data_IF_239245060644
#
_entry.id   IF_239245060644
#
_cell.length_a   1.000
_cell.length_b   1.000
_cell.length_c   1.000
_cell.angle_alpha   90.00
_cell.angle_beta   90.00
_cell.angle_gamma   90.00
#
_symmetry.space_group_name_H-M   'P 1'
#
loop_
_entity.id
_entity.type
_entity.pdbx_description
1 polymer ?
#
# COMPACT_ATOMS: atom_id res chain seq x y z
N UNK A 1 47.95 -9.87 -18.37
CA UNK A 1 47.45 -10.54 -19.22
C UNK A 1 46.58 -9.91 -20.18
N UNK A 2 46.96 -10.47 -21.56
CA UNK A 2 46.01 -9.47 -22.56
C UNK A 2 44.31 -9.73 -22.50
N UNK A 3 43.51 -8.44 -23.15
CA UNK A 3 42.31 -8.78 -22.50
C UNK A 3 41.39 -9.96 -23.10
N UNK A 4 41.53 -10.44 -24.13
CA UNK A 4 41.56 -11.69 -25.04
C UNK A 4 41.37 -12.60 -23.94
N UNK A 5 42.57 -12.91 -22.66
CA UNK A 5 42.89 -14.02 -21.60
C UNK A 5 42.05 -13.18 -20.30
N UNK A 6 41.59 -11.91 -20.31
CA UNK A 6 41.04 -11.80 -19.13
C UNK A 6 39.30 -12.31 -19.65
N UNK A 7 39.04 -11.84 -20.48
CA UNK A 7 37.52 -12.23 -21.15
C UNK A 7 37.33 -13.78 -20.81
N UNK A 8 38.41 -15.00 -21.42
CA UNK A 8 38.37 -16.34 -21.82
C UNK A 8 37.94 -16.33 -20.44
N UNK A 9 39.40 -16.01 -19.38
CA UNK A 9 38.77 -16.79 -17.97
C UNK A 9 37.72 -16.34 -17.22
N UNK A 10 36.72 -14.91 -17.56
CA UNK A 10 35.77 -14.20 -17.18
C UNK A 10 34.62 -15.69 -17.17
N UNK A 11 34.58 -16.08 -18.83
CA UNK A 11 33.57 -16.93 -19.06
C UNK A 11 33.43 -18.28 -18.57
N UNK A 12 34.90 -18.65 -18.35
CA UNK A 12 35.09 -19.93 -17.55
C UNK A 12 34.79 -19.68 -16.66
N UNK A 13 34.76 -18.60 -15.76
CA UNK A 13 34.80 -18.26 -14.63
C UNK A 13 32.75 -18.19 -14.28
N UNK A 14 32.35 -17.84 -14.82
CA UNK A 14 30.81 -18.15 -15.17
C UNK A 14 29.93 -18.87 -15.72
N UNK A 15 30.40 -19.71 -16.54
CA UNK A 15 30.21 -21.12 -16.75
C UNK A 15 30.05 -21.60 -15.72
N UNK A 16 31.86 -21.60 -14.59
CA UNK A 16 31.45 -22.95 -13.85
C UNK A 16 30.65 -22.38 -12.91
N UNK A 17 30.46 -20.78 -12.32
CA UNK A 17 29.38 -20.96 -11.72
C UNK A 17 27.84 -21.17 -12.01
N UNK A 18 27.46 -20.83 -12.89
CA UNK A 18 25.85 -21.46 -13.44
C UNK A 18 25.77 -23.15 -13.64
N UNK A 19 27.44 -23.61 -13.92
CA UNK A 19 26.62 -25.10 -13.47
C UNK A 19 27.02 -25.82 -12.31
N UNK A 20 27.79 -25.11 -11.35
CA UNK A 20 27.89 -25.18 -9.60
C UNK A 20 26.42 -24.81 -8.80
N UNK A 21 26.05 -23.79 -9.57
CA UNK A 21 24.69 -22.82 -8.74
C UNK A 21 23.47 -22.93 -9.17
N UNK A 22 23.06 -23.14 -10.95
CA UNK A 22 22.22 -22.91 -11.98
C UNK A 22 21.86 -22.12 -12.31
N UNK A 23 21.43 -22.27 -13.73
CA UNK A 23 21.40 -21.06 -14.98
C UNK A 23 20.50 -19.62 -13.93
N UNK A 24 21.00 -18.47 -14.12
CA UNK A 24 20.69 -17.43 -13.52
C UNK A 24 21.28 -17.11 -12.39
N UNK A 25 22.19 -17.78 -11.98
CA UNK A 25 23.34 -17.75 -10.91
C UNK A 25 23.89 -16.48 -10.35
N UNK A 26 24.90 -15.88 -12.06
CA UNK A 26 25.18 -15.02 -12.16
C UNK A 26 24.78 -14.58 -13.24
N UNK A 27 24.56 -13.02 -13.48
CA UNK A 27 24.11 -12.71 -15.17
C UNK A 27 24.91 -11.19 -14.81
N UNK A 28 25.04 -10.63 -16.09
CA UNK A 28 24.75 -9.04 -16.11
C UNK A 28 23.89 -8.26 -16.18
N UNK A 29 23.99 -7.25 -15.20
CA UNK A 29 22.65 -6.69 -14.95
C UNK A 29 21.71 -6.09 -15.91
N UNK A 30 22.22 -5.74 -17.22
CA UNK A 30 21.55 -5.19 -18.11
C UNK A 30 21.06 -6.43 -19.03
N UNK A 31 21.71 -7.70 -18.78
CA UNK A 31 20.74 -8.65 -19.37
C UNK A 31 19.59 -9.41 -18.50
N UNK A 32 19.89 -9.28 -16.98
CA UNK A 32 18.37 -9.23 -16.77
C UNK A 32 17.55 -8.53 -17.11
N UNK A 33 16.39 -9.04 -17.80
CA UNK A 33 14.80 -8.47 -17.69
C UNK A 33 14.75 -7.75 -16.92
N UNK A 34 14.10 -5.96 -17.33
CA UNK A 34 13.63 -5.16 -16.34
C UNK A 34 12.75 -6.04 -15.26
N UNK A 35 13.66 -6.15 -13.95
CA UNK A 35 12.47 -6.68 -12.88
C UNK A 35 11.56 -5.66 -12.57
N UNK A 36 10.34 -6.13 -13.54
CA UNK A 36 8.85 -5.44 -13.22
C UNK A 36 8.70 -6.07 -11.93
N UNK A 37 8.86 -4.99 -11.30
CA UNK A 37 8.31 -5.37 -9.57
C UNK A 37 6.71 -5.98 -9.35
N UNK A 38 6.41 -7.27 -9.54
CA UNK A 38 5.14 -7.60 -9.10
C UNK A 38 4.99 -6.70 -8.12
N UNK A 39 3.49 -6.46 -8.14
CA UNK A 39 2.77 -6.19 -6.57
C UNK A 39 1.38 -6.80 -6.59
N UNK A 40 1.33 -6.54 -4.99
CA UNK A 40 -0.23 -6.07 -4.34
C UNK A 40 -0.42 -5.46 -4.07
N UNK A 41 -1.68 -4.81 -4.74
CA UNK A 41 -2.43 -3.54 -3.86
C UNK A 41 -2.99 -3.22 -2.48
N UNK A 42 -2.90 -2.29 -1.81
CA UNK A 42 -3.08 -2.33 -1.06
C UNK A 42 -4.26 -1.80 -0.41
N UNK A 43 -5.14 -1.91 -1.46
CA UNK A 43 -6.69 -1.66 -1.09
C UNK A 43 -6.70 0.25 -1.07
N UNK A 44 -5.78 0.78 -0.99
CA UNK A 44 -5.35 1.67 -1.06
C UNK A 44 -5.13 2.43 -2.38
N UNK A 45 -5.98 3.90 -3.30
CA UNK A 45 -5.24 3.90 -4.15
C UNK A 45 -4.38 5.13 -4.06
N UNK A 46 -4.54 6.12 -3.00
CA UNK A 46 -3.26 6.87 -3.01
C UNK A 46 -2.30 6.22 -2.43
N UNK A 47 -2.07 5.06 -1.25
CA UNK A 47 -0.59 4.60 -0.77
C UNK A 47 0.00 3.81 -1.94
N UNK A 48 -0.80 3.11 -2.74
CA UNK A 48 -0.57 2.38 -4.47
C UNK A 48 0.14 3.10 -4.91
N UNK A 49 0.13 4.67 -5.12
CA UNK A 49 0.49 5.51 -6.29
C UNK A 49 1.89 6.19 -5.20
N UNK A 50 1.61 6.42 -3.65
CA UNK A 50 2.85 6.75 -2.82
C UNK A 50 3.40 5.85 -2.78
N UNK A 51 3.63 4.56 -3.25
CA UNK A 51 4.99 3.49 -2.94
C UNK A 51 5.44 3.17 -4.35
N UNK A 52 5.46 3.97 -5.73
CA UNK A 52 5.94 4.39 -6.64
C UNK A 52 5.39 3.35 -7.85
N UNK A 53 5.33 1.88 -7.35
CA UNK A 53 5.43 0.65 -8.20
C UNK A 53 3.82 0.22 -8.27
N UNK A 54 3.10 0.84 -8.16
CA UNK A 54 1.40 0.76 -7.76
C UNK A 54 0.74 -0.42 -6.51
N UNK A 55 2.06 -0.61 -5.31
CA UNK A 55 1.48 -1.97 -4.70
C UNK A 55 2.63 -2.14 -3.64
N UNK A 56 2.16 -3.07 -2.61
CA UNK A 56 3.40 -4.16 -1.93
C UNK A 56 4.09 -5.06 -3.05
N UNK A 57 5.21 -5.09 -2.82
CA UNK A 57 6.27 -5.70 -3.90
C UNK A 57 6.09 -7.56 -3.36
N UNK A 58 6.32 -8.06 -4.18
CA UNK A 58 5.78 -10.07 -4.30
C UNK A 58 7.01 -9.85 -3.84
N UNK A 59 7.69 -10.96 -3.34
CA UNK A 59 8.97 -12.04 -2.72
C UNK A 59 9.70 -11.05 -1.80
N UNK A 60 9.04 -10.37 -1.26
CA UNK A 60 9.59 -9.19 -0.42
C UNK A 60 9.16 -9.31 0.98
N UNK A 61 9.69 -8.68 1.97
CA UNK A 61 9.22 -8.19 3.22
C UNK A 61 8.26 -6.69 3.42
N UNK A 62 7.62 -6.62 3.98
CA UNK A 62 6.91 -5.52 4.09
C UNK A 62 6.76 -5.01 5.49
N UNK A 63 7.81 -4.03 6.27
CA UNK A 63 7.17 -3.63 7.96
C UNK A 63 5.66 -2.42 7.42
N UNK A 64 4.18 -2.75 8.49
CA UNK A 64 3.28 -1.85 8.65
C UNK A 64 2.99 -1.64 10.35
N UNK A 65 3.57 -0.53 10.82
CA UNK A 65 3.84 -0.32 12.02
C UNK A 65 2.97 0.95 12.32
N UNK A 66 2.85 1.35 13.99
CA UNK A 66 2.12 2.74 14.14
C UNK A 66 1.96 2.60 15.48
N UNK A 67 1.14 3.60 16.32
CA UNK A 67 0.04 3.44 16.92
C UNK A 67 -0.90 2.59 17.32
N UNK A 68 -1.50 2.26 18.70
CA UNK A 68 -2.33 1.36 18.51
C UNK A 68 -3.80 2.49 18.29
N UNK A 69 -4.78 1.59 17.22
CA UNK A 69 -5.90 2.18 16.21
C UNK A 69 -5.49 3.37 15.19
N UNK A 70 -4.34 2.97 14.91
CA UNK A 70 -3.96 3.93 13.70
C UNK A 70 -4.35 2.85 12.07
N UNK A 71 -4.98 2.04 12.47
CA UNK A 71 -5.69 0.92 11.29
C UNK A 71 -4.72 0.04 10.62
N UNK A 72 -3.22 -0.62 11.44
CA UNK A 72 -2.67 -1.30 11.05
C UNK A 72 -2.98 -2.94 10.25
N UNK A 73 -3.90 -3.44 10.88
CA UNK A 73 -4.98 -4.81 10.75
C UNK A 73 -5.52 -4.48 9.72
N UNK A 74 -6.50 -2.98 9.54
CA UNK A 74 -7.27 -2.93 8.86
C UNK A 74 -6.54 -3.00 7.26
N UNK A 75 -5.07 -2.21 7.37
CA UNK A 75 -4.19 -2.33 5.93
C UNK A 75 -4.12 -3.56 5.32
N UNK A 76 -3.59 -4.33 6.35
CA UNK A 76 -3.06 -5.67 6.23
C UNK A 76 -4.34 -6.67 5.57
N UNK A 77 -5.94 -6.46 6.22
CA UNK A 77 -6.91 -6.79 5.30
C UNK A 77 -7.35 -6.43 3.88
N UNK A 78 -7.13 -5.03 4.15
CA UNK A 78 -7.27 -4.87 2.56
C UNK A 78 -6.27 -5.05 1.50
N UNK A 79 -4.71 -5.61 2.02
CA UNK A 79 -4.21 -6.19 0.98
C UNK A 79 -4.40 -7.37 0.77
N UNK A 80 -4.85 -8.50 2.01
CA UNK A 80 -4.97 -10.00 1.86
C UNK A 80 -6.56 -10.20 0.75
N UNK A 81 -7.41 -8.91 1.04
CA UNK A 81 -8.61 -9.14 0.15
C UNK A 81 -8.18 -9.15 -1.33
N UNK A 82 -6.92 -7.70 -1.36
CA UNK A 82 -6.35 -7.52 -2.66
C UNK A 82 -6.00 -8.57 -3.56
N UNK A 83 -5.33 -9.48 -2.60
CA UNK A 83 -4.65 -10.41 -3.13
C UNK A 83 -5.59 -12.10 -3.28
N UNK A 84 -6.99 -12.11 -2.59
CA UNK A 84 -7.84 -13.12 -2.71
C UNK A 84 -8.45 -12.53 -4.28
N UNK A 85 -8.67 -11.19 -4.61
CA UNK A 85 -9.73 -10.72 -5.74
C UNK A 85 -8.90 -10.64 -6.70
N UNK A 86 -7.59 -10.81 -6.87
CA UNK A 86 -6.71 -11.34 -7.83
C UNK A 86 -6.53 -12.72 -8.19
N UNK A 87 -7.51 -13.68 -7.17
CA UNK A 87 -7.13 -15.04 -7.34
C UNK A 87 -6.12 -15.78 -6.94
N UNK A 88 -5.57 -15.06 -5.84
CA UNK A 88 -4.00 -15.49 -5.29
C UNK A 88 -4.57 -15.91 -3.72
N UNK A 89 -4.13 -16.72 -3.29
CA UNK A 89 -4.05 -17.64 -1.67
C UNK A 89 -3.42 -16.66 -0.76
N UNK A 90 -4.18 -16.18 1.08
CA UNK A 90 -3.90 -15.69 1.38
C UNK A 90 -3.88 -16.49 2.92
N UNK A 91 -2.68 -15.87 3.25
CA UNK A 91 -2.76 -16.89 4.93
C UNK A 91 -2.41 -15.30 6.08
N UNK A 92 -2.85 -15.89 7.46
CA UNK A 92 -3.22 -15.24 7.97
C UNK A 92 -2.62 -15.51 9.56
N UNK A 93 -1.25 -15.14 10.02
CA UNK A 93 -0.77 -15.70 11.39
C UNK A 93 -1.48 -14.54 12.26
N UNK A 94 -2.05 -14.76 13.04
CA UNK A 94 -3.05 -13.78 14.43
C UNK A 94 -2.47 -14.22 15.61
N UNK A 95 -0.79 -13.83 15.95
CA UNK A 95 -0.35 -14.35 17.50
C UNK A 95 -1.26 -13.31 18.05
N UNK A 96 -1.45 -12.11 18.18
CA UNK A 96 -2.23 -11.03 18.79
C UNK A 96 -3.43 -12.09 19.52
N UNK A 97 -4.13 -13.38 18.38
CA UNK A 97 -5.51 -13.82 19.27
C UNK A 97 -6.58 -12.82 19.24
N UNK A 98 -6.45 -11.68 18.22
CA UNK A 98 -7.24 -10.50 17.91
C UNK A 98 -8.36 -10.29 16.68
N UNK A 99 -7.95 -11.63 15.36
CA UNK A 99 -8.67 -11.07 14.27
C UNK A 99 -10.13 -11.42 14.54
N UNK A 100 -10.80 -9.86 14.10
CA UNK A 100 -12.01 -9.98 13.96
C UNK A 100 -12.67 -10.52 12.30
N UNK A 101 -13.37 -11.65 12.41
CA UNK A 101 -13.74 -11.78 11.45
C UNK A 101 -14.83 -11.15 10.68
N UNK A 102 -16.13 -10.10 11.29
CA UNK A 102 -16.78 -9.76 10.58
C UNK A 102 -15.91 -8.52 9.93
N UNK A 103 -15.07 -7.82 11.01
CA UNK A 103 -14.70 -6.82 9.94
C UNK A 103 -13.39 -7.23 8.89
N UNK A 104 -12.95 -8.70 9.16
CA UNK A 104 -12.14 -9.03 7.96
C UNK A 104 -13.63 -9.37 6.21
N UNK A 105 -14.48 -9.50 6.39
CA UNK A 105 -15.35 -9.74 5.58
C UNK A 105 -15.87 -8.84 5.43
N UNK A 106 -15.86 -7.80 6.17
CA UNK A 106 -16.63 -5.83 5.76
C UNK A 106 -15.67 -5.19 5.10
N UNK A 107 -14.37 -5.55 5.12
CA UNK A 107 -12.60 -5.51 4.13
C UNK A 107 -13.04 -5.92 2.81
N UNK A 108 -13.96 -7.24 2.37
CA UNK A 108 -13.77 -7.77 1.27
C UNK A 108 -12.83 -9.26 1.50
N UNK A 109 -12.44 -9.86 2.59
CA UNK A 109 -12.20 -10.84 2.62
C UNK A 109 -13.01 -11.82 2.56
N UNK A 110 -12.32 -13.05 1.86
CA UNK A 110 -12.89 -14.46 1.51
C UNK A 110 -12.80 -15.26 2.99
N UNK A 111 -13.21 -15.04 3.30
CA UNK A 111 -13.14 -15.97 5.13
C UNK A 111 -12.70 -17.16 4.80
N UNK A 112 -13.89 -17.98 4.29
CA UNK A 112 -13.99 -19.38 3.99
C UNK A 112 -12.50 -20.14 3.40
N UNK A 113 -11.86 -18.86 2.65
CA UNK A 113 -10.64 -19.53 1.72
C UNK A 113 -9.40 -19.27 2.81
N UNK A 114 -9.48 -18.01 3.38
CA UNK A 114 -8.53 -17.74 4.33
C UNK A 114 -7.55 -18.43 4.89
N UNK A 115 -6.40 -18.35 5.01
CA UNK A 115 -5.51 -19.84 5.72
C UNK A 115 -5.59 -19.12 7.60
N UNK A 116 -6.05 -19.53 8.06
CA UNK A 116 -5.59 -18.99 9.64
C UNK A 116 -4.66 -19.47 10.91
N UNK A 117 -3.67 -19.27 11.37
CA UNK A 117 -2.76 -19.89 12.65
C UNK A 117 -2.99 -19.05 13.48
N UNK A 118 -2.96 -19.49 14.57
CA UNK A 118 -2.76 -19.17 16.09
C UNK A 118 -1.95 -19.58 16.73
N UNK A 119 -0.51 -19.70 16.59
CA UNK A 119 0.60 -20.13 16.99
C UNK A 119 0.92 -19.62 18.58
N UNK A 120 1.32 -20.80 19.46
CA UNK A 120 1.39 -20.75 20.95
C UNK A 120 2.63 -19.90 21.10
N UNK A 121 3.80 -20.04 20.20
CA UNK A 121 5.13 -19.18 20.59
C UNK A 121 5.70 -18.59 18.64
N UNK A 122 6.78 -17.87 19.04
CA UNK A 122 7.11 -16.91 18.44
C UNK A 122 7.75 -17.69 17.33
N UNK A 123 8.53 -18.85 17.49
CA UNK A 123 9.27 -20.16 16.98
C UNK A 123 8.68 -20.30 16.23
N UNK A 124 7.15 -21.36 16.62
CA UNK A 124 6.28 -21.66 15.78
C UNK A 124 5.35 -20.97 14.71
N UNK A 125 5.32 -19.08 15.01
CA UNK A 125 4.55 -18.58 13.41
C UNK A 125 5.66 -18.03 13.13
N UNK A 126 7.22 -18.14 13.11
CA UNK A 126 8.30 -17.85 12.35
C UNK A 126 8.20 -19.18 11.39
N UNK A 127 7.92 -20.19 11.96
CA UNK A 127 8.33 -21.90 11.16
C UNK A 127 7.27 -21.86 10.32
N UNK A 128 5.82 -21.84 10.60
CA UNK A 128 4.84 -21.77 9.98
C UNK A 128 4.40 -21.04 8.84
N UNK A 129 5.40 -19.50 8.98
CA UNK A 129 5.78 -18.26 7.70
C UNK A 129 6.72 -19.28 6.71
N UNK A 130 7.54 -19.65 7.21
CA UNK A 130 8.48 -20.23 6.62
C UNK A 130 8.48 -21.22 5.75
N UNK A 131 7.54 -22.55 6.14
CA UNK A 131 6.28 -23.28 5.37
C UNK A 131 5.90 -22.51 4.59
N UNK A 132 4.66 -22.05 4.53
CA UNK A 132 3.79 -21.18 3.81
C UNK A 132 4.25 -20.75 2.73
N UNK A 133 5.58 -19.78 3.09
CA UNK A 133 6.44 -19.36 1.55
C UNK A 133 7.22 -20.16 0.81
N UNK A 134 8.00 -21.77 1.49
CA UNK A 134 8.34 -22.61 0.70
C UNK A 134 7.40 -23.41 -0.48
N UNK A 135 6.21 -23.29 0.49
CA UNK A 135 4.99 -23.52 -0.31
C UNK A 135 4.82 -23.61 -1.79
N UNK A 136 5.03 -22.01 -2.01
CA UNK A 136 5.37 -20.96 -3.22
C UNK A 136 3.59 -21.37 -3.56
N UNK A 137 2.53 -21.52 -2.77
CA UNK A 137 1.19 -21.66 -2.77
C UNK A 137 0.69 -20.57 -2.17
N UNK A 138 1.52 -19.78 -1.16
CA UNK A 138 0.70 -18.46 -0.99
C UNK A 138 1.13 -17.04 -1.53
N UNK A 139 -0.04 -16.17 -1.73
CA UNK A 139 0.79 -14.75 -2.65
C UNK A 139 0.71 -14.08 -1.47
N UNK A 140 0.13 -13.54 -0.26
CA UNK A 140 0.30 -12.76 1.30
C UNK A 140 0.87 -13.80 2.12
N UNK A 141 0.95 -13.30 3.30
CA UNK A 141 0.89 -14.04 4.65
C UNK A 141 1.60 -12.81 5.35
N UNK A 142 0.58 -12.50 6.20
CA UNK A 142 0.65 -11.48 7.70
C UNK A 142 0.70 -12.02 8.79
N UNK A 143 1.57 -11.35 9.34
CA UNK A 143 2.34 -11.72 10.96
C UNK A 143 1.91 -10.47 11.54
N UNK A 144 0.86 -11.10 12.74
CA UNK A 144 -0.22 -9.71 13.53
C UNK A 144 0.25 -10.41 14.93
N UNK A 145 0.81 -10.04 15.57
CA UNK A 145 2.11 -8.60 15.44
C UNK A 145 3.69 -9.40 15.98
N UNK A 146 4.78 -8.91 15.34
CA UNK A 146 5.86 -9.27 15.77
C UNK A 146 6.19 -8.80 17.14
N UNK A 147 5.22 -7.68 17.82
CA UNK A 147 5.28 -7.23 19.63
C UNK A 147 4.76 -8.79 20.13
N UNK A 148 4.53 -9.66 19.67
CA UNK A 148 3.14 -10.61 20.12
C UNK A 148 4.26 -11.88 20.15
N UNK A 149 5.25 -11.73 19.43
CA UNK A 149 6.01 -13.43 18.88
C UNK A 149 6.51 -13.64 19.60
N UNK A 150 6.45 -14.11 20.98
CA UNK A 150 7.07 -14.18 22.63
C UNK A 150 7.80 -15.71 22.38
N UNK A 151 9.13 -15.59 22.22
CA UNK A 151 9.57 -16.86 21.84
C UNK A 151 9.52 -17.84 23.37
N UNK A 152 9.38 -19.30 22.89
CA UNK A 152 8.93 -20.52 23.78
C UNK A 152 9.89 -20.21 25.02
N UNK A 153 10.90 -20.22 25.13
CA UNK A 153 11.38 -19.72 26.63
C UNK A 153 11.60 -18.80 27.84
N UNK A 154 10.49 -18.01 26.82
CA UNK A 154 10.05 -16.55 27.53
C UNK A 154 8.66 -17.12 27.89
N UNK A 155 7.92 -17.90 27.41
CA UNK A 155 6.40 -18.00 27.90
C UNK A 155 6.79 -19.77 29.16
N UNK A 156 7.67 -20.19 28.88
CA UNK A 156 7.76 -21.16 29.73
C UNK A 156 8.42 -20.72 31.36
N UNK A 157 9.63 -19.83 31.21
CA UNK A 157 9.68 -18.93 32.44
C UNK A 157 8.69 -18.62 33.07
N UNK A 158 9.32 -18.36 34.18
CA UNK A 158 8.42 -17.32 35.37
C UNK A 158 8.33 -15.40 35.08
N UNK A 159 7.64 -15.26 35.59
CA UNK A 159 7.22 -14.19 35.53
C UNK A 159 8.35 -12.78 36.17
N UNK A 160 9.05 -12.19 35.66
CA UNK A 160 10.08 -12.00 35.82
C UNK A 160 11.81 -12.28 35.93
N UNK A 161 11.81 -13.36 35.06
CA UNK A 161 12.87 -13.96 34.37
C UNK A 161 13.75 -12.94 33.41
N UNK A 162 15.06 -12.39 33.67
CA UNK A 162 15.05 -11.93 32.49
C UNK A 162 16.27 -12.58 31.49
N UNK A 163 15.86 -12.51 30.52
CA UNK A 163 16.12 -12.88 29.09
C UNK A 163 16.52 -11.40 28.24
N UNK A 164 16.91 -10.69 28.34
CA UNK A 164 17.14 -9.85 27.26
C UNK A 164 17.80 -9.97 26.19
N UNK A 165 16.78 -9.53 25.11
CA UNK A 165 16.54 -9.61 23.93
C UNK A 165 16.88 -10.61 22.85
N UNK A 166 16.17 -11.80 23.70
CA UNK A 166 15.62 -13.20 23.31
C UNK A 166 14.86 -13.02 21.94
N UNK A 167 13.87 -12.05 21.86
CA UNK A 167 12.92 -12.27 20.74
C UNK A 167 13.91 -11.58 19.37
N UNK A 168 14.70 -10.25 19.63
CA UNK A 168 15.30 -9.58 19.29
C UNK A 168 16.37 -10.51 18.22
N UNK A 169 16.93 -12.07 18.89
CA UNK A 169 17.55 -12.79 18.28
C UNK A 169 17.01 -13.45 17.61
N UNK A 170 15.49 -14.03 18.02
CA UNK A 170 14.62 -15.01 17.29
C UNK A 170 14.43 -14.24 15.90
N UNK A 171 14.12 -13.20 15.94
CA UNK A 171 13.55 -12.21 14.91
C UNK A 171 14.52 -12.03 13.41
N UNK A 172 16.43 -11.97 14.44
CA UNK A 172 17.08 -11.78 13.46
C UNK A 172 17.65 -13.06 12.57
N UNK A 173 17.26 -14.20 13.48
CA UNK A 173 17.93 -15.96 13.02
C UNK A 173 16.80 -15.89 11.81
N UNK A 174 15.38 -15.87 12.47
CA UNK A 174 14.38 -15.95 11.37
C UNK A 174 14.18 -15.59 10.22
N UNK A 175 14.58 -14.40 10.12
CA UNK A 175 14.40 -13.07 9.19
C UNK A 175 15.75 -13.02 8.07
N UNK A 176 16.79 -14.12 8.40
CA UNK A 176 18.19 -14.18 7.69
C UNK A 176 17.40 -15.38 6.71
N UNK A 177 16.89 -16.83 7.55
CA UNK A 177 16.20 -17.82 6.63
C UNK A 177 15.44 -17.89 5.37
N UNK A 178 13.88 -16.53 6.04
CA UNK A 178 12.83 -16.66 5.32
C UNK A 178 13.43 -15.19 3.90
N UNK A 179 14.25 -14.39 4.19
CA UNK A 179 14.49 -13.90 3.07
C UNK A 179 14.78 -14.10 2.31
N UNK A 180 16.21 -15.25 1.97
CA UNK A 180 16.38 -15.94 1.04
C UNK A 180 15.34 -16.68 0.05
N UNK A 181 13.96 -16.94 1.04
CA UNK A 181 13.22 -17.89 0.19
C UNK A 181 11.62 -16.86 -0.37
N UNK A 182 11.91 -16.22 0.66
CA UNK A 182 11.06 -15.27 0.31
C UNK A 182 11.50 -14.45 -0.89
N UNK A 183 12.66 -14.21 -1.42
CA UNK A 183 12.98 -13.40 -2.62
C UNK A 183 12.80 -14.31 -3.51
N UNK A 184 12.87 -15.48 -3.69
CA UNK A 184 12.36 -16.71 -4.76
C UNK A 184 10.89 -17.12 -4.83
N UNK A 185 10.34 -17.07 -3.96
CA UNK A 185 8.74 -16.65 -3.89
C UNK A 185 7.88 -16.08 -4.75
N UNK A 186 6.68 -15.73 -5.38
CA UNK A 186 5.85 -14.74 -5.05
C UNK A 186 5.18 -14.34 -3.99
N UNK A 187 5.45 -14.95 -2.81
CA UNK A 187 4.53 -14.17 -1.33
C UNK A 187 5.20 -12.96 -1.40
N UNK A 188 3.87 -12.25 -0.91
CA UNK A 188 4.18 -10.20 0.15
C UNK A 188 4.21 -10.78 1.33
N UNK A 189 5.16 -10.95 2.07
CA UNK A 189 5.35 -11.06 3.75
C UNK A 189 5.27 -10.02 4.63
N UNK A 190 3.85 -9.71 5.25
CA UNK A 190 3.48 -8.43 6.14
C UNK A 190 3.81 -8.95 7.38
N UNK A 191 4.98 -7.82 7.86
CA UNK A 191 4.59 -7.79 9.53
C UNK A 191 4.08 -6.71 9.37
N UNK A 192 3.11 -6.56 10.93
CA UNK A 192 2.36 -5.72 11.27
C UNK A 192 3.16 -5.57 13.13
N UNK A 193 3.73 -4.30 13.27
CA UNK A 193 4.08 -3.91 14.51
C UNK A 193 3.51 -2.43 15.34
N UNK A 194 4.13 -2.56 16.58
CA UNK A 194 3.04 -1.33 17.37
C UNK A 194 4.83 -0.54 17.23
N UNK A 195 4.47 0.88 18.01
CA UNK A 195 4.77 1.62 18.92
C UNK A 195 5.33 1.56 19.72
N UNK A 196 6.77 1.46 20.53
CA UNK A 196 7.57 1.32 21.93
C UNK A 196 7.92 2.89 22.00
N UNK A 197 8.35 2.98 23.25
CA UNK A 197 8.72 4.11 23.75
C UNK A 197 9.91 3.46 24.28
N UNK A 198 11.19 3.91 23.93
CA UNK A 198 12.49 3.96 24.48
C UNK A 198 12.73 5.25 25.80
N UNK A 199 12.69 4.48 26.92
CA UNK A 199 12.82 5.00 27.96
C UNK A 199 14.60 5.24 28.11
N UNK A 200 14.39 6.81 29.06
CA UNK A 200 15.86 7.60 29.06
C UNK A 200 16.29 8.10 27.56
N UNK A 201 15.83 8.25 26.31
CA UNK A 201 15.88 9.38 25.44
C UNK A 201 15.21 10.41 25.94
N UNK A 202 16.38 11.42 25.98
CA UNK A 202 16.14 12.85 26.44
C UNK A 202 16.14 13.92 24.97
N UNK A 203 16.78 13.14 23.97
CA UNK A 203 16.68 13.92 22.89
C UNK A 203 17.04 13.44 21.39
N UNK A 204 15.91 13.58 20.33
CA UNK A 204 15.40 12.67 19.84
C UNK A 204 13.50 12.25 19.68
N UNK A 205 13.52 11.36 18.43
CA UNK A 205 12.26 10.38 18.75
C UNK A 205 12.85 9.62 19.91
N UNK A 206 11.93 9.70 20.75
CA UNK A 206 11.62 7.86 21.72
C UNK A 206 11.42 6.36 20.88
N UNK A 207 10.58 7.13 19.94
CA UNK A 207 9.95 6.01 19.40
C UNK A 207 10.35 5.05 18.49
N UNK A 208 10.40 3.72 19.28
CA UNK A 208 11.34 2.08 18.71
C UNK A 208 9.72 1.34 18.31
N UNK A 209 10.50 0.07 17.76
CA UNK A 209 9.68 -0.74 17.09
C UNK A 209 10.23 -2.23 17.81
N UNK A 210 8.69 -3.30 18.35
CA UNK A 210 9.74 -4.39 18.77
C UNK A 210 10.50 -5.58 17.85
N UNK A 211 10.92 -6.24 18.55
CA UNK A 211 11.79 -7.27 17.89
C UNK A 211 13.24 -6.78 17.28
N UNK A 212 13.79 -6.03 17.95
CA UNK A 212 15.19 -5.27 17.74
C UNK A 212 15.05 -4.64 15.95
N UNK A 213 16.04 -4.53 15.43
CA UNK A 213 16.95 -4.51 14.28
C UNK A 213 16.69 -4.92 13.00
N UNK A 214 16.56 -5.90 13.38
CA UNK A 214 16.34 -7.05 12.09
C UNK A 214 15.37 -6.79 10.79
N UNK A 215 13.94 -6.95 11.25
CA UNK A 215 12.96 -6.11 10.68
C UNK A 215 13.51 -5.13 9.96
N UNK A 216 13.76 -4.02 10.78
CA UNK A 216 13.89 -2.68 10.15
C UNK A 216 14.92 -2.52 8.63
N UNK A 217 16.13 -3.31 8.64
CA UNK A 217 16.95 -4.21 7.84
C UNK A 217 16.49 -4.78 6.38
N UNK A 218 15.54 -5.90 6.64
CA UNK A 218 15.15 -6.96 5.68
C UNK A 218 14.33 -6.31 5.03
N UNK A 219 13.15 -5.54 5.60
CA UNK A 219 12.06 -5.06 4.84
C UNK A 219 12.42 -4.01 3.56
N UNK A 220 11.69 -4.16 3.04
CA UNK A 220 11.97 -3.38 1.71
C UNK A 220 10.97 -2.79 1.44
N UNK A 221 9.88 -2.16 1.93
CA UNK A 221 9.03 -1.54 2.60
C UNK A 221 8.47 -0.96 3.79
N UNK A 222 8.53 -0.21 4.22
CA UNK A 222 8.25 0.44 5.72
C UNK A 222 6.89 1.57 5.79
N UNK A 223 6.11 0.96 6.01
CA UNK A 223 4.85 1.66 6.11
C UNK A 223 4.65 2.49 7.97
N UNK A 224 4.81 3.77 8.11
CA UNK A 224 4.21 4.27 9.76
C UNK A 224 2.61 4.71 8.87
N UNK A 225 2.01 4.08 10.02
CA UNK A 225 0.26 4.76 10.03
C UNK A 225 0.33 5.32 11.31
N UNK A 226 -0.30 6.47 11.16
CA UNK A 226 -0.83 7.69 12.33
C UNK A 226 -2.18 7.96 11.64
N UNK A 227 -2.78 8.16 12.91
CA UNK A 227 -4.34 9.14 13.05
C UNK A 227 -4.09 10.16 12.30
N UNK A 228 -4.09 11.28 11.47
CA UNK A 228 -4.29 12.25 10.99
C UNK A 228 -5.85 13.00 11.86
N UNK A 229 -7.05 12.83 11.34
CA UNK A 229 -7.82 13.22 12.08
C UNK A 229 -9.09 12.41 12.19
N UNK A 230 -10.54 12.76 13.16
CA UNK A 230 -11.43 11.55 13.35
C UNK A 230 -12.62 12.05 12.08
N UNK A 231 -13.05 11.84 11.50
CA UNK A 231 -14.15 11.74 10.82
C UNK A 231 -15.62 11.63 11.26
N UNK A 232 -16.08 12.63 11.40
CA UNK A 232 -17.54 13.06 12.11
C UNK A 232 -18.87 13.00 10.59
N UNK A 233 -19.67 12.61 11.26
CA UNK A 233 -20.80 12.60 10.73
C UNK A 233 -22.23 13.30 11.98
N UNK A 234 -22.30 14.46 12.30
CA UNK A 234 -23.05 14.94 13.14
C UNK A 234 -22.30 15.06 14.45
N UNK A 235 -22.78 14.33 15.28
CA UNK A 235 -21.99 14.08 17.01
C UNK A 235 -20.97 12.85 16.86
N UNK A 236 -21.71 11.44 15.82
CA UNK A 236 -21.24 10.17 15.59
C UNK A 236 -19.33 10.69 15.14
N UNK A 237 -18.67 9.64 15.64
CA UNK A 237 -17.11 9.67 14.91
C UNK A 237 -17.34 8.17 14.26
N UNK A 238 -17.20 8.36 12.67
CA UNK A 238 -17.71 7.67 12.04
C UNK A 238 -16.36 6.62 11.28
N UNK A 239 -15.36 7.49 10.98
CA UNK A 239 -14.22 6.88 11.11
C UNK A 239 -12.69 7.92 11.36
N UNK A 240 -11.39 7.67 11.02
CA UNK A 240 -10.31 8.14 11.04
C UNK A 240 -9.50 8.05 8.94
N UNK A 241 -9.42 10.06 9.14
CA UNK A 241 -8.42 10.00 8.21
C UNK A 241 -7.21 9.42 8.69
N UNK A 242 -6.04 8.48 8.00
CA UNK A 242 -4.92 7.92 8.45
C UNK A 242 -4.06 8.57 7.40
N UNK A 243 -2.38 9.20 7.95
CA UNK A 243 -1.80 9.19 7.28
C UNK A 243 -0.52 7.95 7.16
N UNK A 244 -0.26 7.07 6.01
CA UNK A 244 0.45 6.19 5.44
C UNK A 244 1.89 7.32 4.94
N UNK A 245 3.40 6.89 5.93
CA UNK A 245 4.34 7.60 5.91
C UNK A 245 5.33 6.34 5.15
N UNK A 246 5.51 6.31 4.23
CA UNK A 246 6.55 5.70 3.54
C UNK A 246 8.23 5.58 4.36
N UNK A 247 8.56 5.22 5.16
CA UNK A 247 9.91 5.45 5.71
C UNK A 247 10.81 4.92 5.14
N UNK A 248 10.80 4.00 4.34
CA UNK A 248 11.49 3.37 3.63
C UNK A 248 11.19 2.49 2.47
N UNK A 249 11.31 2.72 1.50
CA UNK A 249 11.56 2.05 -0.21
C UNK A 249 12.65 1.43 -0.66
N UNK A 250 12.74 0.31 -0.92
CA UNK A 250 13.84 -0.11 -2.06
C UNK A 250 13.52 -0.36 -3.22
N UNK A 251 12.00 -0.03 -3.79
CA UNK A 251 11.60 -0.48 -5.34
C UNK A 251 11.30 0.64 -5.24
N UNK A 252 10.93 2.40 -5.22
CA UNK A 252 11.04 3.55 -5.47
C UNK A 252 11.18 4.17 -4.65
N UNK A 253 11.32 5.99 -4.61
CA UNK A 253 11.51 7.02 -3.80
C UNK A 253 10.43 6.57 -2.53
N UNK A 254 11.81 6.92 -1.75
CA UNK A 254 11.21 6.54 -0.26
C UNK A 254 10.74 7.47 0.10
N UNK A 255 9.65 8.10 1.37
CA UNK A 255 9.43 9.44 1.99
C UNK A 255 8.28 9.91 1.37
N UNK A 256 7.90 9.72 0.69
CA UNK A 256 6.38 10.04 -0.01
C UNK A 256 4.86 9.58 1.37
N UNK A 257 4.13 10.44 1.23
CA UNK A 257 2.72 9.96 2.17
C UNK A 257 1.84 9.98 1.52
N UNK A 258 0.93 9.17 1.92
CA UNK A 258 -0.37 8.82 1.71
C UNK A 258 -1.30 9.56 2.68
N UNK A 259 -2.43 9.66 2.38
CA UNK A 259 -3.80 9.73 3.13
C UNK A 259 -5.47 9.02 2.31
N UNK A 260 -5.29 8.29 3.48
CA UNK A 260 -6.65 8.04 3.32
C UNK A 260 -7.55 7.73 4.23
N UNK A 261 -9.03 7.25 4.02
CA UNK A 261 -9.96 7.43 5.24
C UNK A 261 -10.14 5.75 5.21
N UNK A 262 -10.58 5.37 6.77
CA UNK A 262 -10.40 3.83 7.13
C UNK A 262 -11.99 4.45 7.94
N UNK A 263 -13.28 3.94 7.46
CA UNK A 263 -14.66 4.00 8.10
C UNK A 263 -14.48 2.84 9.11
N UNK A 264 -15.24 2.93 10.55
CA UNK A 264 -15.95 2.07 11.78
C UNK A 264 -17.02 1.94 10.84
N UNK A 265 -17.87 1.91 10.94
CA UNK A 265 -19.55 1.61 10.69
C UNK A 265 -20.29 1.95 9.27
N UNK A 266 -21.51 0.86 9.18
CA UNK A 266 -21.54 1.01 8.30
C UNK A 266 -21.38 -0.07 7.20
N UNK A 267 -22.02 -0.34 5.95
CA UNK A 267 -21.81 -1.39 4.97
C UNK A 267 -20.66 -1.64 4.23
N UNK A 268 -19.53 -0.20 4.09
CA UNK A 268 -18.29 -0.08 3.89
C UNK A 268 -17.29 0.74 4.75
N UNK A 269 -17.02 -0.33 6.16
CA UNK A 269 -16.13 -0.10 6.78
C UNK A 269 -15.13 -1.00 6.53
N UNK A 270 -13.54 -0.14 7.10
CA UNK A 270 -13.00 0.11 5.78
C UNK A 270 -11.98 1.11 5.24
N UNK A 271 -11.06 0.59 4.41
CA UNK A 271 -10.40 1.53 3.69
C UNK A 271 -11.71 2.15 2.62
N UNK A 272 -11.81 3.80 2.43
CA UNK A 272 -12.97 4.26 1.67
C UNK A 272 -11.94 4.70 0.04
N UNK A 273 -12.31 3.31 -0.57
CA UNK A 273 -11.82 3.55 -1.93
C UNK A 273 -11.98 4.56 -2.84
N UNK A 274 -13.14 5.45 -2.52
CA UNK A 274 -14.38 6.31 -2.79
C UNK A 274 -13.52 7.89 -2.90
N UNK A 275 -13.28 7.57 -0.83
CA UNK A 275 -12.58 8.67 -0.75
C UNK A 275 -11.46 9.29 -1.00
N UNK A 276 -10.36 7.91 -1.70
CA UNK A 276 -9.40 8.09 -2.35
C UNK A 276 -9.14 8.61 -3.77
N UNK A 277 -10.05 8.08 -4.54
CA UNK A 277 -10.74 8.92 -5.87
C UNK A 277 -10.99 10.09 -5.91
N UNK A 278 -12.15 10.59 -4.72
CA UNK A 278 -12.58 12.38 -4.75
C UNK A 278 -10.92 12.61 -4.85
N UNK A 279 -10.55 12.63 -3.68
CA UNK A 279 -9.10 13.64 -3.14
C UNK A 279 -8.28 13.72 -4.26
N UNK A 280 -7.78 12.54 -4.49
CA UNK A 280 -6.46 12.52 -6.04
C UNK A 280 -7.27 12.64 -7.09
N UNK A 281 -8.37 13.05 -7.08
CA UNK A 281 -9.04 13.19 -8.72
C UNK A 281 -9.07 14.97 -8.69
N UNK A 282 -8.86 15.43 -7.47
CA UNK A 282 -8.98 17.22 -7.53
C UNK A 282 -7.57 17.61 -7.45
N UNK A 283 -6.98 16.86 -6.66
CA UNK A 283 -5.08 17.09 -6.71
C UNK A 283 -4.40 16.57 -8.03
N UNK A 284 -5.45 15.73 -8.94
CA UNK A 284 -5.06 15.52 -10.35
C UNK A 284 -5.32 16.60 -11.25
N UNK A 285 -6.16 17.14 -11.12
CA UNK A 285 -7.17 17.69 -11.95
C UNK A 285 -8.12 17.36 -13.34
N UNK A 286 -8.30 16.12 -12.67
CA UNK A 286 -9.67 14.76 -13.19
C UNK A 286 -10.71 15.76 -12.71
N UNK A 287 -11.01 15.87 -11.36
CA UNK A 287 -12.20 16.66 -10.78
C UNK A 287 -12.25 18.05 -10.74
N UNK A 288 -13.05 18.56 -11.06
CA UNK A 288 -13.16 20.26 -10.71
C UNK A 288 -13.76 20.33 -9.57
N UNK A 289 -13.65 21.16 -8.38
CA UNK A 289 -13.84 21.99 -7.59
C UNK A 289 -13.89 22.94 -7.47
N UNK A 290 -15.69 23.51 -7.07
CA UNK A 290 -15.80 25.06 -7.61
C UNK A 290 -16.28 25.41 -5.79
N UNK A 291 -16.15 25.66 -5.16
CA UNK A 291 -16.71 25.96 -3.99
C UNK A 291 -16.38 24.90 -3.34
N UNK A 292 -17.91 24.89 -2.69
CA UNK A 292 -17.89 22.86 -2.16
C UNK A 292 -18.63 21.80 -3.42
N UNK A 293 -18.77 22.20 -4.68
CA UNK A 293 -19.47 21.49 -4.96
C UNK A 293 -18.11 21.23 -6.28
N UNK A 294 -18.42 19.29 -6.45
CA UNK A 294 -17.77 18.11 -7.18
C UNK A 294 -18.30 18.10 -8.42
N UNK A 295 -16.92 18.32 -9.76
CA UNK A 295 -17.81 17.43 -10.87
C UNK A 295 -16.72 17.02 -12.10
N UNK A 296 -16.99 16.02 -12.70
CA UNK A 296 -16.37 15.52 -13.33
C UNK A 296 -16.62 15.87 -14.90
N UNK A 297 -16.13 16.30 -15.53
CA UNK A 297 -16.92 16.79 -16.78
C UNK A 297 -17.67 17.92 -16.72
N UNK A 298 -19.10 17.96 -17.47
CA UNK A 298 -20.16 18.73 -16.77
C UNK A 298 -20.93 17.79 -15.88
N UNK A 299 -20.81 16.89 -15.52
CA UNK A 299 -21.10 16.07 -14.35
C UNK A 299 -21.05 16.34 -13.24
N UNK A 300 -22.63 16.82 -12.73
CA UNK A 300 -22.18 17.17 -10.64
C UNK A 300 -22.07 16.06 -10.02
N UNK A 301 -20.99 15.60 -8.78
CA UNK A 301 -20.86 14.46 -8.57
C UNK A 301 -21.78 15.23 -7.19
N UNK A 302 -21.66 16.37 -6.69
CA UNK A 302 -22.46 16.49 -5.68
C UNK A 302 -21.86 17.79 -4.65
N UNK A 303 -22.38 18.15 -3.43
CA UNK A 303 -21.90 18.93 -2.77
C UNK A 303 -21.62 18.95 -1.59
N UNK A 304 -20.45 18.57 -1.59
CA UNK A 304 -19.27 18.38 -0.57
C UNK A 304 -18.62 16.66 -0.51
N UNK A 305 -17.58 16.64 -0.40
CA UNK A 305 -16.88 15.62 -0.46
C UNK A 305 -17.57 14.12 -0.17
N UNK A 306 -18.43 14.02 0.79
CA UNK A 306 -19.59 13.19 1.47
C UNK A 306 -20.27 12.76 0.07
N UNK A 307 -20.77 13.65 -0.63
CA UNK A 307 -21.85 13.34 -1.30
C UNK A 307 -21.29 12.81 -2.91
N UNK A 308 -19.93 13.69 -2.44
CA UNK A 308 -19.38 12.83 -4.15
C UNK A 308 -19.09 11.61 -3.86
N UNK A 309 -18.56 10.83 -2.69
CA UNK A 309 -18.28 9.80 -2.33
C UNK A 309 -19.42 9.01 -2.99
N UNK A 310 -20.40 9.01 -2.16
CA UNK A 310 -21.87 8.27 -2.37
C UNK A 310 -22.33 8.46 -3.62
N UNK A 311 -21.86 9.94 -4.66
CA UNK A 311 -22.33 9.69 -5.99
C UNK A 311 -21.51 8.38 -7.04
N UNK A 312 -20.09 8.21 -6.52
CA UNK A 312 -19.01 7.65 -7.12
C UNK A 312 -19.32 5.83 -6.91
N UNK A 313 -19.85 5.86 -5.47
CA UNK A 313 -20.19 4.24 -5.14
C UNK A 313 -21.71 3.83 -5.85
N UNK A 314 -22.66 5.02 -5.94
CA UNK A 314 -23.79 4.44 -7.06
C UNK A 314 -23.22 4.75 -8.16
N UNK A 315 -22.40 4.86 -8.94
CA UNK A 315 -21.57 4.50 -10.46
C UNK A 315 -20.15 4.04 -10.78
N UNK A 316 -20.30 2.63 -10.14
CA UNK A 316 -19.18 2.17 -10.21
C UNK A 316 -18.15 1.91 -11.60
N UNK A 317 -19.07 2.36 -12.52
CA UNK A 317 -17.86 2.33 -13.67
C UNK A 317 -17.47 3.94 -14.14
N UNK A 318 -17.75 5.02 -13.53
CA UNK A 318 -17.28 5.99 -13.27
C UNK A 318 -16.24 6.22 -12.25
N UNK A 319 -16.56 5.74 -11.69
CA UNK A 319 -15.70 5.18 -10.52
C UNK A 319 -14.16 4.43 -10.99
N UNK A 320 -14.23 3.21 -11.76
CA UNK A 320 -13.06 2.49 -12.48
C UNK A 320 -12.71 3.71 -13.05
N UNK A 321 -13.01 4.76 -14.00
CA UNK A 321 -12.86 5.52 -15.05
C UNK A 321 -12.03 6.66 -14.85
N UNK A 322 -12.85 7.14 -13.41
CA UNK A 322 -11.71 8.33 -12.80
C UNK A 322 -10.50 7.51 -12.33
N UNK A 323 -10.52 5.93 -11.84
CA UNK A 323 -9.50 5.61 -11.21
C UNK A 323 -8.45 5.40 -12.01
N UNK A 324 -8.70 4.75 -13.48
CA UNK A 324 -7.64 4.50 -14.25
C UNK A 324 -7.07 5.95 -15.16
N UNK A 325 -7.48 7.05 -15.13
CA UNK A 325 -7.49 8.19 -15.66
C UNK A 325 -6.33 8.67 -14.38
N UNK A 326 -6.58 9.01 -13.20
CA UNK A 326 -5.77 9.01 -11.72
C UNK A 326 -4.26 8.48 -12.10
N UNK A 327 -4.40 6.65 -12.35
CA UNK A 327 -3.74 6.50 -12.71
C UNK A 327 -2.50 6.58 -13.72
N UNK A 328 -2.87 6.88 -14.75
CA UNK A 328 -1.88 7.40 -15.84
C UNK A 328 -1.59 8.48 -16.19
N UNK A 329 -2.05 9.32 -15.01
CA UNK A 329 -1.84 11.17 -15.20
C UNK A 329 -1.85 11.67 -15.92
N UNK A 330 -3.00 11.08 -16.92
CA UNK A 330 -3.67 11.61 -18.04
C UNK A 330 -4.76 12.77 -17.54
N UNK A 331 -4.82 14.08 -17.60
CA UNK A 331 -5.77 14.81 -17.00
C UNK A 331 -7.02 15.10 -18.33
N UNK A 332 -7.40 14.50 -19.36
CA UNK A 332 -7.97 14.22 -20.40
C UNK A 332 -9.51 13.78 -20.38
N UNK A 333 -10.55 14.63 -19.44
CA UNK A 333 -11.79 13.93 -19.90
C UNK A 333 -12.39 13.61 -20.45
N UNK A 334 -13.26 12.39 -21.16
CA UNK A 334 -13.45 12.02 -22.42
C UNK A 334 -14.93 12.39 -22.74
N UNK A 335 -15.08 12.66 -24.26
CA UNK A 335 -15.69 13.36 -24.77
C UNK A 335 -17.52 13.08 -24.55
N UNK A 336 -17.53 11.80 -23.79
CA UNK A 336 -18.80 11.55 -23.68
C UNK A 336 -19.01 12.04 -21.88
N UNK A 337 -18.63 12.52 -21.49
CA UNK A 337 -19.09 13.50 -20.54
C UNK A 337 -18.80 15.13 -20.36
N UNK A 338 -18.50 15.42 -22.02
CA UNK A 338 -18.46 16.30 -22.06
C UNK A 338 -19.56 17.37 -22.94
N UNK A 339 -20.71 16.36 -23.27
CA UNK A 339 -22.13 17.05 -24.30
C UNK A 339 -23.44 15.94 -23.22
N UNK A 340 -23.84 16.90 -22.68
CA UNK A 340 -25.17 17.62 -22.57
C UNK A 340 -25.45 19.06 -22.11
N UNK A 341 -25.31 20.02 -22.97
CA UNK A 341 -26.07 20.95 -22.68
C UNK A 341 -26.37 21.96 -23.95
N UNK A 342 -27.41 21.01 -24.41
CA UNK A 342 -28.18 22.45 -25.39
C UNK A 342 -29.79 22.41 -24.75
N UNK A 343 -30.10 22.95 -23.41
CA UNK A 343 -31.05 23.84 -23.49
C UNK A 343 -30.68 25.08 -23.89
N UNK A 344 -32.04 25.86 -25.20
CA UNK A 344 -31.67 26.69 -25.47
C UNK A 344 -32.35 27.97 -24.75
N UNK A 345 -31.85 28.91 -25.37
CA UNK A 345 -31.75 30.88 -25.18
C UNK A 345 -31.96 31.43 -26.27
N UNK A 346 -33.34 32.00 -26.83
CA UNK A 346 -33.08 32.83 -27.54
C UNK A 346 -32.86 34.14 -27.76
N UNK A 347 -32.46 34.76 -28.74
CA UNK A 347 -32.62 35.71 -29.22
C UNK A 347 -32.22 37.02 -28.43
N UNK A 348 -31.28 38.50 -28.66
CA UNK A 348 -31.37 39.49 -27.98
C UNK A 348 -29.54 40.57 -28.31
N UNK A 349 -29.65 40.16 -29.33
CA UNK A 349 -28.32 41.51 -30.41
C UNK A 349 -28.19 42.72 -30.12
N UNK A 350 -26.95 43.33 -29.09
CA UNK A 350 -27.26 44.81 -29.46
C UNK A 350 -25.73 44.72 -29.75
N UNK A 351 -25.13 45.26 -30.81
CA UNK A 351 -24.08 45.70 -31.28
C UNK A 351 -24.16 47.13 -30.92
N UNK A 352 -22.45 47.20 -30.79
CA UNK A 352 -21.53 48.80 -31.06
C UNK A 352 -20.56 48.54 -32.14
N UNK A 353 -20.38 49.32 -33.12
CA UNK A 353 -19.26 49.35 -34.23
C UNK A 353 -18.56 50.32 -33.61
N UNK A 354 -17.18 49.13 -34.05
CA UNK A 354 -15.66 49.79 -34.54
C UNK A 354 -15.45 50.75 -35.69
N UNK A 355 -14.88 51.71 -35.39
CA UNK A 355 -15.17 52.72 -36.71
C UNK A 355 -13.64 52.32 -37.27
N UNK A 356 -12.84 52.04 -38.23
CA UNK A 356 -11.53 52.05 -39.37
C UNK A 356 -11.22 54.02 -39.60
N UNK A 357 -10.00 54.20 -39.44
CA UNK A 357 -9.68 55.12 -40.09
C UNK A 357 -9.04 54.96 -41.47
N UNK A 358 -9.19 55.76 -43.05
CA UNK A 358 -9.23 55.83 -44.12
C UNK A 358 -7.75 56.46 -44.08
N UNK A 359 -6.97 56.26 -45.12
CA UNK A 359 -5.27 56.95 -45.33
C UNK A 359 -5.84 57.95 -46.64
N UNK A 360 -4.80 59.00 -46.55
CA UNK A 360 -4.51 60.09 -47.11
C UNK A 360 -5.01 60.06 -49.04
N UNK A 361 -4.92 60.82 -49.93
CA UNK A 361 -4.97 61.16 -50.98
C UNK A 361 -5.60 62.23 -51.88
N UNK A 362 -4.62 63.41 -51.98
CA UNK A 362 -4.63 64.90 -52.57
C UNK A 362 -5.32 64.80 -54.23
N UNK A 363 -5.93 65.39 -54.49
CA UNK A 363 -6.08 65.93 -55.37
C UNK A 363 -7.67 66.80 -55.69
#
# INVERSE_FOLDING_TARGET
MSEAKKDHALQDALADIEKRYGRGAIMKLGDAQDFEVEVVSTGSLALDLALGVGGLPRGRITEIYGPEGAGKSTLAYHVVASAQRGGGVAAYIDVEHALDKDHAESCGIDVTELLISQPDTGEQALEICDALVRSNAVDVIVVDSVAALVPRAEIEGEMGDSLPGLQARLMSQALRKLTAVISKSRATVLFINQLREKIGVVFGNPEVTPGGRALKFYSSVRVELRRAESLKQGTDIIGNRVRAKIVKNKVAAPFRTAEFDILFSGKHRGISREGDIVDLGVDNNVLKKMGAFFSYGDVRLGQGREAAKEYLRQNPEMAREIEDLIKTGLATVPAEFSRNGNGASPAGGIAVAEGEPEPDGEL
#
